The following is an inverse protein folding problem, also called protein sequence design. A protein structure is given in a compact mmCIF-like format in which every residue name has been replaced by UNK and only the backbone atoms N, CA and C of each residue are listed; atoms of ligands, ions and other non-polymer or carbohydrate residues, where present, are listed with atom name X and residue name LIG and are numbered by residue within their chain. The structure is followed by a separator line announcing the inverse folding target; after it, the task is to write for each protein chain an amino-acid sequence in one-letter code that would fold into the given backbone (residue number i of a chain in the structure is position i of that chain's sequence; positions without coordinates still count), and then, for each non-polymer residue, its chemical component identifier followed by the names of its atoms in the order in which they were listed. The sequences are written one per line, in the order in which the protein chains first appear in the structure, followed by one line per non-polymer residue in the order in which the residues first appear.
data_IF_521757517248
#
_entry.id   IF_521757517248
#
_cell.length_a   1.000
_cell.length_b   1.000
_cell.length_c   1.000
_cell.angle_alpha   90.00
_cell.angle_beta   90.00
_cell.angle_gamma   90.00
#
_symmetry.space_group_name_H-M   'P 1'
#
loop_
_entity.id
_entity.type
_entity.pdbx_description
1 polymer ?
#
# COMPACT_ATOMS: atom_id res chain seq x y z
N UNK A 1 -8.25 -7.20 -30.90
CA UNK A 1 -7.41 -7.28 -29.61
C UNK A 1 -6.14 -7.59 -29.84
N UNK A 2 -5.30 -7.24 -28.93
CA UNK A 2 -3.94 -7.29 -28.77
C UNK A 2 -3.99 -8.75 -28.22
N UNK A 3 -3.21 -10.05 -28.54
CA UNK A 3 -3.01 -11.01 -27.73
C UNK A 3 -2.79 -11.37 -26.71
N UNK A 4 -1.44 -9.95 -26.35
CA UNK A 4 -0.48 -10.06 -25.31
C UNK A 4 -0.91 -8.17 -24.69
N UNK A 5 -2.15 -8.21 -24.61
CA UNK A 5 -2.38 -6.66 -23.95
C UNK A 5 -2.92 -7.40 -22.79
N UNK A 6 -2.18 -6.46 -21.43
CA UNK A 6 -2.69 -6.33 -20.10
C UNK A 6 -3.89 -5.54 -19.99
N UNK A 7 -4.90 -5.92 -19.49
CA UNK A 7 -5.92 -5.29 -19.27
C UNK A 7 -6.12 -5.06 -17.54
N UNK A 8 -6.41 -3.54 -17.50
CA UNK A 8 -6.69 -3.21 -15.96
C UNK A 8 -8.12 -2.58 -15.97
N UNK A 9 -8.75 -3.21 -14.95
CA UNK A 9 -10.12 -2.35 -14.85
C UNK A 9 -10.62 -1.75 -13.52
N UNK A 10 -10.81 -0.67 -13.22
CA UNK A 10 -10.90 0.38 -12.12
C UNK A 10 -12.85 0.01 -11.62
N UNK A 11 -12.76 -1.16 -10.61
CA UNK A 11 -14.37 -1.70 -10.05
C UNK A 11 -14.50 -1.36 -8.80
N UNK A 12 -15.35 -0.92 -8.69
CA UNK A 12 -15.57 -0.44 -6.80
C UNK A 12 -16.34 -1.29 -6.25
N UNK A 13 -17.49 -2.50 -7.27
CA UNK A 13 -18.42 -3.26 -6.90
C UNK A 13 -17.87 -5.08 -6.67
N UNK A 14 -16.79 -5.06 -5.26
CA UNK A 14 -16.52 -6.07 -5.02
C UNK A 14 -16.81 -7.31 -5.42
N UNK A 15 -18.47 -7.77 -5.08
CA UNK A 15 -19.59 -8.65 -5.99
C UNK A 15 -18.98 -9.03 -7.12
N UNK A 16 -18.77 -8.00 -8.45
CA UNK A 16 -18.73 -8.25 -9.31
C UNK A 16 -17.25 -8.69 -9.51
N UNK A 17 -15.91 -8.52 -9.13
CA UNK A 17 -15.18 -8.64 -9.13
C UNK A 17 -15.08 -9.80 -9.97
N UNK A 18 -15.15 -11.20 -9.38
CA UNK A 18 -14.57 -12.37 -10.46
C UNK A 18 -15.27 -12.73 -11.61
N UNK A 19 -16.43 -11.99 -11.77
CA UNK A 19 -16.98 -11.35 -12.95
C UNK A 19 -15.95 -10.93 -14.32
N UNK A 20 -15.55 -9.71 -14.02
CA UNK A 20 -14.58 -9.00 -14.59
C UNK A 20 -13.64 -9.80 -15.25
N UNK A 21 -12.76 -10.28 -14.09
CA UNK A 21 -12.05 -11.23 -14.36
C UNK A 21 -12.15 -12.43 -15.25
N UNK A 22 -13.28 -13.20 -14.88
CA UNK A 22 -13.46 -14.13 -15.87
C UNK A 22 -14.26 -13.99 -17.06
N UNK A 23 -15.27 -13.63 -17.48
CA UNK A 23 -15.83 -12.88 -18.18
C UNK A 23 -15.16 -11.66 -18.96
N UNK A 24 -14.82 -10.78 -18.39
CA UNK A 24 -14.30 -9.61 -18.51
C UNK A 24 -13.04 -9.81 -19.17
N UNK A 25 -12.02 -10.78 -18.58
CA UNK A 25 -11.16 -11.15 -19.10
C UNK A 25 -9.94 -9.97 -18.68
N UNK A 26 -9.93 -9.52 -17.65
CA UNK A 26 -9.45 -8.68 -16.96
C UNK A 26 -8.55 -9.17 -16.69
N UNK A 27 -6.82 -8.57 -16.59
CA UNK A 27 -5.81 -9.76 -15.74
C UNK A 27 -5.90 -9.04 -14.64
N UNK A 28 -5.54 -7.76 -14.13
CA UNK A 28 -5.94 -7.03 -12.77
C UNK A 28 -7.29 -6.16 -12.35
N UNK A 29 -7.31 -5.76 -11.27
CA UNK A 29 -8.10 -5.00 -10.31
C UNK A 29 -8.12 -4.33 -9.74
N UNK A 30 -8.33 -3.05 -9.74
CA UNK A 30 -8.50 -1.66 -8.42
C UNK A 30 -8.71 -2.65 -7.10
N UNK A 31 -7.79 -2.42 -6.19
CA UNK A 31 -8.19 -2.95 -5.03
C UNK A 31 -8.55 -1.82 -4.01
N UNK A 32 -9.13 -1.33 -4.68
CA UNK A 32 -10.23 0.12 -3.76
C UNK A 32 -10.53 0.18 -2.37
N UNK A 33 -11.55 -0.57 -2.92
CA UNK A 33 -12.82 -0.75 -1.64
C UNK A 33 -12.50 -1.68 -0.51
N UNK A 34 -11.97 -2.52 -0.89
CA UNK A 34 -11.62 -3.33 0.54
C UNK A 34 -10.05 -2.66 0.89
N UNK A 35 -9.07 -2.67 0.35
CA UNK A 35 -7.54 -2.66 1.07
C UNK A 35 -7.61 -1.03 0.94
N UNK A 36 -7.14 -0.52 -0.13
CA UNK A 36 -6.66 1.12 0.06
C UNK A 36 -7.69 2.09 0.92
N UNK A 37 -9.40 1.57 0.64
CA UNK A 37 -9.87 2.29 2.02
C UNK A 37 -9.77 1.71 3.27
N UNK A 38 -9.44 0.75 3.44
CA UNK A 38 -9.11 0.54 4.97
C UNK A 38 -8.03 0.99 5.27
N UNK A 39 -6.11 0.68 4.48
CA UNK A 39 -5.58 0.96 4.90
C UNK A 39 -5.77 2.73 5.35
N UNK A 40 -6.02 3.52 4.42
CA UNK A 40 -6.64 5.42 4.49
C UNK A 40 -7.21 5.20 5.95
N UNK A 41 -8.31 4.53 5.96
CA UNK A 41 -9.12 4.58 7.53
C UNK A 41 -8.07 4.20 8.78
N UNK A 42 -7.20 3.45 8.56
CA UNK A 42 -6.42 2.90 9.63
C UNK A 42 -5.34 4.28 9.92
N UNK A 43 -5.14 4.66 9.10
CA UNK A 43 -4.04 5.81 8.88
C UNK A 43 -4.89 7.36 9.04
N UNK A 44 -6.04 7.54 9.10
CA UNK A 44 -6.47 9.00 9.08
C UNK A 44 -7.52 8.43 10.44
N UNK A 45 -7.79 7.59 10.03
CA UNK A 45 -8.62 8.19 11.99
C UNK A 45 -8.43 7.11 12.74
N UNK A 46 -7.37 6.04 12.72
CA UNK A 46 -6.64 5.14 13.71
C UNK A 46 -7.92 3.98 13.94
N UNK A 47 -8.72 3.87 12.97
CA UNK A 47 -9.17 2.42 12.93
C UNK A 47 -8.44 0.91 13.23
N UNK A 48 -8.98 -0.12 13.79
CA UNK A 48 -8.41 -1.25 14.07
C UNK A 48 -7.65 -1.74 13.15
N UNK A 49 -6.13 -2.59 13.12
CA UNK A 49 -5.53 -3.04 12.03
C UNK A 49 -6.02 -4.71 11.58
N UNK A 50 -7.42 -4.71 12.97
CA UNK A 50 -8.00 -6.07 12.33
C UNK A 50 -8.78 -6.40 11.08
N UNK A 51 -9.38 -4.74 10.43
CA UNK A 51 -9.59 -4.20 9.23
C UNK A 51 -9.09 -5.23 8.36
N UNK A 52 -7.99 -5.09 8.21
CA UNK A 52 -7.05 -5.43 6.99
C UNK A 52 -7.58 -7.26 6.71
N UNK A 53 -8.19 -7.90 8.02
CA UNK A 53 -8.02 -9.60 8.02
C UNK A 53 -9.56 -9.55 7.26
N UNK A 54 -10.56 -8.79 7.06
CA UNK A 54 -12.15 -8.46 6.69
C UNK A 54 -11.57 -8.43 5.46
N UNK A 55 -11.23 -7.78 5.05
CA UNK A 55 -11.16 -7.00 3.68
C UNK A 55 -10.15 -7.68 2.34
N UNK A 56 -9.23 -9.39 3.18
CA UNK A 56 -8.10 -9.92 2.53
C UNK A 56 -9.17 -11.40 2.40
N UNK A 57 -9.55 -11.59 3.67
CA UNK A 57 -10.09 -12.87 3.46
C UNK A 57 -11.32 -13.45 2.36
N UNK A 58 -11.96 -12.42 2.12
CA UNK A 58 -13.07 -12.71 1.14
C UNK A 58 -12.26 -12.65 -0.30
N UNK A 59 -11.27 -12.10 -0.64
CA UNK A 59 -10.40 -11.66 -2.08
C UNK A 59 -9.28 -13.06 -2.22
N UNK A 60 -9.59 -13.48 -1.29
CA UNK A 60 -7.97 -14.81 -1.34
C UNK A 60 -7.23 -15.51 -2.23
N UNK A 61 -9.02 -15.76 -3.23
CA UNK A 61 -8.65 -16.67 -4.43
C UNK A 61 -8.12 -15.54 -5.49
N UNK A 62 -8.23 -14.54 -5.40
CA UNK A 62 -8.15 -13.66 -6.62
C UNK A 62 -7.22 -12.59 -6.56
N UNK A 63 -6.81 -12.86 -4.95
CA UNK A 63 -5.69 -11.83 -4.56
C UNK A 63 -4.19 -11.62 -5.67
N UNK A 64 -3.71 -12.47 -5.96
CA UNK A 64 -2.75 -12.25 -7.29
C UNK A 64 -3.17 -10.94 -8.50
N UNK A 65 -4.70 -11.33 -8.67
CA UNK A 65 -5.44 -10.74 -9.70
C UNK A 65 -5.81 -9.41 -9.10
N UNK A 66 -5.44 -8.62 -8.06
CA UNK A 66 -5.76 -7.13 -7.30
C UNK A 66 -4.31 -6.75 -7.92
N UNK A 67 -5.06 -5.30 -7.92
CA UNK A 67 -3.66 -3.95 -8.35
C UNK A 67 -3.41 -3.38 -6.55
N UNK A 68 -2.64 -3.32 -6.22
CA UNK A 68 -2.22 -2.51 -5.14
C UNK A 68 -1.91 -1.59 -4.98
N UNK A 69 -2.92 0.10 -4.31
CA UNK A 69 -2.44 1.41 -4.72
C UNK A 69 -2.33 1.53 -3.01
N UNK A 70 -1.46 3.07 -2.87
CA UNK A 70 -1.90 3.93 -2.56
C UNK A 70 -2.09 5.65 -2.48
N UNK A 71 -1.92 5.17 -3.76
CA UNK A 71 -2.56 6.93 -4.77
C UNK A 71 -2.40 6.64 -5.98
N UNK A 72 -3.48 7.79 -6.78
CA UNK A 72 -3.59 7.32 -7.97
C UNK A 72 -4.25 8.76 -8.19
N UNK A 73 -4.64 9.07 -9.43
CA UNK A 73 -5.53 10.21 -10.19
C UNK A 73 -6.29 10.45 -10.07
N UNK A 74 -6.98 9.74 -8.86
CA UNK A 74 -8.28 10.07 -8.29
C UNK A 74 -8.25 10.45 -6.74
N UNK A 75 -7.58 9.89 -6.12
CA UNK A 75 -7.25 9.26 -4.75
C UNK A 75 -6.08 10.22 -3.70
N UNK A 76 -6.51 10.59 -2.73
CA UNK A 76 -5.36 11.74 -1.71
C UNK A 76 -3.82 11.28 -2.33
N UNK A 77 -2.65 12.43 -2.14
CA UNK A 77 -1.73 12.11 -1.58
C UNK A 77 -1.64 11.96 -0.34
N UNK A 78 -0.39 10.86 -0.42
CA UNK A 78 -0.28 10.22 1.08
C UNK A 78 0.32 11.07 1.82
N UNK A 79 1.10 12.15 1.76
CA UNK A 79 1.72 13.46 2.13
C UNK A 79 0.94 14.87 2.52
N UNK A 80 -1.01 14.86 1.91
CA UNK A 80 -1.71 15.13 1.86
C UNK A 80 -2.26 15.96 3.38
N UNK A 81 -2.52 16.39 4.13
CA UNK A 81 -4.05 16.41 5.32
C UNK A 81 -5.05 15.60 4.83
N UNK A 82 -5.38 15.31 3.74
CA UNK A 82 -6.38 14.62 2.96
C UNK A 82 -6.27 12.78 3.80
N UNK A 83 -5.02 12.60 3.89
CA UNK A 83 -4.63 11.17 3.87
C UNK A 83 -3.88 11.00 5.10
N UNK A 84 -2.21 11.12 5.26
CA UNK A 84 -1.21 10.69 6.22
C UNK A 84 -0.84 12.31 6.66
N UNK A 85 -0.78 13.08 6.59
CA UNK A 85 -0.27 14.36 6.34
C UNK A 85 0.96 14.56 5.76
N UNK A 86 1.86 13.62 6.29
CA UNK A 86 3.09 13.63 6.40
C UNK A 86 3.42 11.88 5.05
N UNK A 87 4.61 12.42 4.20
CA UNK A 87 4.26 11.32 3.52
C UNK A 87 5.35 9.50 4.59
N UNK A 88 6.48 9.47 5.63
CA UNK A 88 6.73 8.95 6.78
C UNK A 88 5.26 8.11 7.06
N UNK A 89 4.10 8.66 7.54
CA UNK A 89 2.73 8.07 8.11
C UNK A 89 2.58 7.50 7.06
N UNK A 90 2.92 6.90 5.90
CA UNK A 90 2.28 5.80 4.79
C UNK A 90 3.24 4.83 4.65
N UNK A 91 4.40 4.98 5.73
CA UNK A 91 5.60 3.60 5.79
C UNK A 91 4.78 2.16 5.78
N UNK A 92 3.87 2.02 6.59
CA UNK A 92 3.06 0.56 7.54
C UNK A 92 2.09 0.49 5.86
N UNK A 93 1.61 1.14 5.97
CA UNK A 93 0.43 0.67 4.76
C UNK A 93 1.36 0.84 3.07
N UNK A 94 2.21 1.18 3.13
CA UNK A 94 3.16 1.11 1.83
C UNK A 94 3.85 -0.78 1.60
N UNK A 95 4.29 -1.01 3.09
CA UNK A 95 4.92 -2.26 3.17
C UNK A 95 3.51 -3.19 3.05
N UNK A 96 2.50 -2.87 3.47
CA UNK A 96 1.58 -3.88 3.51
C UNK A 96 0.79 -3.86 2.06
N UNK A 97 0.96 -2.84 1.21
CA UNK A 97 0.19 -2.69 -0.10
C UNK A 97 1.54 -3.44 -1.09
N UNK A 98 2.83 -3.48 -0.33
CA UNK A 98 3.57 -4.05 -0.94
C UNK A 98 4.13 -5.87 -0.95
N UNK A 99 3.39 -6.40 -0.08
CA UNK A 99 3.83 -7.65 0.75
C UNK A 99 2.69 -8.55 0.92
N UNK A 100 1.69 -7.84 1.09
CA UNK A 100 0.09 -8.51 1.60
C UNK A 100 -0.39 -9.80 0.90
N UNK A 101 0.15 -9.48 -0.09
CA UNK A 101 -0.01 -10.69 -1.36
C UNK A 101 0.56 -10.82 -2.73
N UNK A 102 0.51 -11.49 -3.52
CA UNK A 102 1.50 -11.77 -4.94
C UNK A 102 0.73 -10.47 -6.16
N UNK A 103 -0.50 -9.54 -5.28
CA UNK A 103 -0.38 -8.48 -6.66
C UNK A 103 0.23 -7.72 -6.88
N UNK A 104 0.30 -7.27 -8.16
CA UNK A 104 1.16 -5.68 -8.68
C UNK A 104 0.63 -5.19 -7.83
N UNK A 105 1.69 -4.05 -7.66
CA UNK A 105 1.79 -2.89 -6.92
C UNK A 105 1.71 -1.65 -7.63
N UNK A 106 0.98 -0.72 -8.14
CA UNK A 106 1.25 0.59 -8.73
C UNK A 106 1.57 1.66 -7.61
N UNK A 107 2.72 2.33 -8.31
CA UNK A 107 3.24 3.70 -7.21
C UNK A 107 2.52 4.91 -8.77
N UNK A 108 2.47 5.79 -7.58
CA UNK A 108 1.86 7.16 -8.29
C UNK A 108 2.86 8.49 -8.82
N UNK A 109 3.12 8.48 -10.02
CA UNK A 109 4.43 9.11 -9.75
C UNK A 109 4.93 10.19 -8.71
N UNK A 110 5.50 10.77 -8.02
CA UNK A 110 6.11 11.04 -7.18
C UNK A 110 5.51 10.72 -5.70
N UNK A 111 4.91 9.70 -5.42
CA UNK A 111 5.03 8.73 -4.13
C UNK A 111 5.91 8.54 -3.31
N UNK A 112 6.63 8.02 -4.29
CA UNK A 112 8.04 8.23 -3.56
C UNK A 112 9.34 9.16 -3.15
N UNK A 113 8.98 10.08 -3.20
CA UNK A 113 9.71 11.33 -2.61
C UNK A 113 8.45 12.37 -2.20
N UNK A 114 7.05 11.73 -1.57
CA UNK A 114 6.36 12.47 -1.01
C UNK A 114 5.52 13.76 -1.55
N UNK A 115 5.31 13.64 -2.43
CA UNK A 115 4.47 14.56 -3.28
C UNK A 115 3.15 15.21 -2.75
N UNK A 116 3.10 16.32 -2.03
CA UNK A 116 1.89 16.64 -1.19
C UNK A 116 0.59 17.33 -1.92
N UNK A 117 1.06 17.47 -3.13
CA UNK A 117 -0.66 18.02 -3.79
C UNK A 117 -0.76 19.23 -3.20
N UNK A 118 -0.20 20.51 -2.43
CA UNK A 118 -0.58 21.65 -1.61
C UNK A 118 -1.26 23.18 -2.79
N UNK A 119 -1.17 22.54 -3.89
CA UNK A 119 -1.85 23.36 -5.00
C UNK A 119 -3.48 22.77 -5.22
N UNK A 120 -4.19 23.98 -5.58
CA UNK A 120 -5.86 23.60 -6.32
C UNK A 120 -5.05 22.69 -7.18
N UNK A 121 -5.50 21.50 -7.21
CA UNK A 121 -4.91 20.78 -7.99
C UNK A 121 -6.15 19.21 -8.23
N UNK A 122 -6.58 18.88 -9.13
CA UNK A 122 -7.00 17.21 -9.46
C UNK A 122 -8.23 17.78 -8.40
N UNK A 123 -9.26 18.04 -9.49
CA UNK A 123 -10.80 18.71 -9.33
C UNK A 123 -10.70 19.74 -8.16
N UNK A 124 -9.80 20.88 -8.50
CA UNK A 124 -9.45 22.04 -7.37
C UNK A 124 -9.40 21.39 -6.08
N UNK A 125 -9.43 20.54 -6.03
CA UNK A 125 -8.61 19.79 -4.33
C UNK A 125 -7.21 19.74 -4.06
N UNK A 126 -6.40 20.57 -2.90
CA UNK A 126 -5.27 20.73 -2.55
C UNK A 126 -4.69 19.12 -2.11
N UNK A 127 -5.29 18.30 -2.36
CA UNK A 127 -4.94 17.00 -1.37
C UNK A 127 -4.59 16.21 -2.87
N UNK A 128 -5.31 16.34 -3.90
CA UNK A 128 -4.92 15.24 -5.20
C UNK A 128 -4.08 15.89 -6.04
N UNK A 129 -3.99 14.89 -6.89
CA UNK A 129 -2.87 15.18 -8.23
C UNK A 129 -3.86 14.19 -9.32
N UNK A 130 -4.50 14.99 -9.51
CA UNK A 130 -5.05 14.64 -11.32
C UNK A 130 -4.31 14.53 -12.11
N UNK A 131 -4.47 13.52 -13.54
CA UNK A 131 -3.86 13.80 -14.71
C UNK A 131 -4.56 14.85 -15.69
N UNK A 132 -5.56 15.36 -15.28
CA UNK A 132 -6.68 15.88 -16.00
C UNK A 132 -6.10 17.83 -15.59
N UNK A 133 -5.16 17.86 -14.89
CA UNK A 133 -5.16 19.33 -14.39
C UNK A 133 -3.52 19.61 -14.59
N UNK A 134 -3.07 20.94 -14.81
CA UNK A 134 -1.57 21.13 -14.84
C UNK A 134 -1.11 21.82 -13.82
N UNK A 135 -0.82 21.33 -13.21
CA UNK A 135 0.11 21.51 -12.00
C UNK A 135 1.91 21.14 -11.86
N UNK A 136 1.98 22.31 -10.24
CA UNK A 136 3.52 21.68 -10.10
C UNK A 136 2.93 20.37 -8.86
N UNK A 137 4.15 20.32 -9.31
CA UNK A 137 4.51 18.35 -8.37
C UNK A 137 6.55 18.98 -7.83
N UNK A 138 6.40 20.10 -7.29
CA UNK A 138 7.93 20.25 -6.65
C UNK A 138 8.74 19.10 -6.48
N UNK A 139 8.28 18.35 -5.53
CA UNK A 139 9.03 17.04 -5.37
C UNK A 139 9.23 15.71 -6.06
N UNK A 140 8.23 15.31 -7.21
CA UNK A 140 8.54 15.25 -8.38
C UNK A 140 9.99 15.55 -8.84
N UNK A 141 9.27 17.10 -9.15
CA UNK A 141 10.56 18.10 -9.85
C UNK A 141 12.04 18.07 -9.40
N UNK A 142 11.71 17.83 -7.87
CA UNK A 142 13.05 17.63 -7.50
C UNK A 142 14.01 16.23 -7.85
N UNK A 143 13.12 15.32 -7.89
CA UNK A 143 13.85 14.20 -8.21
C UNK A 143 14.42 13.90 -9.93
N UNK A 144 13.79 14.73 -10.83
CA UNK A 144 13.65 14.77 -12.12
C UNK A 144 15.17 15.66 -12.22
N UNK A 145 15.32 16.89 -11.47
CA UNK A 145 16.43 16.96 -11.27
C UNK A 145 16.86 18.39 -12.90
N UNK A 146 16.14 18.68 -13.19
CA UNK A 146 16.15 19.37 -14.78
C UNK A 146 16.93 18.54 -15.83
N UNK A 147 15.73 17.22 -16.09
CA UNK A 147 16.07 16.15 -16.74
C UNK A 147 16.95 15.19 -16.63
N UNK A 148 17.90 15.15 -15.66
CA UNK A 148 19.14 14.18 -15.03
C UNK A 148 18.62 13.07 -14.06
N UNK A 149 17.61 13.22 -13.60
CA UNK A 149 16.98 11.51 -13.11
C UNK A 149 17.68 11.16 -12.06
N UNK A 150 18.64 12.25 -11.61
CA UNK A 150 19.34 11.79 -10.20
C UNK A 150 19.19 12.16 -8.63
N UNK A 151 17.68 12.84 -8.69
CA UNK A 151 17.06 13.45 -7.42
C UNK A 151 18.12 14.30 -6.71
N UNK A 152 18.88 15.13 -7.32
CA UNK A 152 20.01 16.25 -7.16
C UNK A 152 19.02 17.32 -6.02
N UNK A 153 17.56 17.64 -6.85
CA UNK A 153 16.68 18.89 -6.10
C UNK A 153 16.05 18.14 -4.96
N UNK A 154 16.34 16.99 -4.48
CA UNK A 154 15.57 16.24 -2.91
C UNK A 154 16.20 17.07 -2.05
N UNK A 155 15.35 17.14 -0.77
CA UNK A 155 14.87 17.44 0.70
C UNK A 155 16.29 15.84 1.02
N UNK A 156 16.70 15.63 2.06
CA UNK A 156 17.73 14.77 3.02
C UNK A 156 15.98 13.27 3.38
N UNK A 157 15.25 14.30 3.54
CA UNK A 157 13.93 13.21 3.68
C UNK A 157 13.05 12.94 2.41
N UNK A 158 13.21 13.63 1.72
CA UNK A 158 12.42 13.05 0.13
C UNK A 158 13.37 11.77 -0.53
N UNK A 159 14.87 12.02 0.08
CA UNK A 159 15.54 10.93 -0.75
C UNK A 159 15.68 9.93 0.44
N UNK A 160 15.38 9.76 1.55
CA UNK A 160 15.59 9.22 2.90
C UNK A 160 13.87 8.17 2.05
N UNK A 161 12.99 8.99 1.89
CA UNK A 161 11.35 8.28 1.63
C UNK A 161 11.83 7.32 0.35
N UNK A 162 12.93 7.67 -0.67
CA UNK A 162 12.61 7.06 -2.17
C UNK A 162 13.66 6.01 -1.88
N UNK A 163 14.66 5.91 -1.03
CA UNK A 163 15.71 5.06 -0.49
C UNK A 163 14.82 4.06 -0.12
N UNK A 164 14.23 4.15 0.87
CA UNK A 164 12.72 3.44 1.56
C UNK A 164 11.91 2.35 0.89
N UNK A 165 11.12 2.93 -0.30
CA UNK A 165 10.80 2.42 -1.67
C UNK A 165 11.38 1.55 -2.15
N UNK A 166 12.54 2.28 -2.80
CA UNK A 166 13.69 1.12 -3.87
C UNK A 166 13.40 0.20 -3.01
N UNK A 167 14.27 0.31 -1.49
CA UNK A 167 14.77 -1.30 -0.44
C UNK A 167 13.20 -2.25 -0.62
N UNK A 168 12.25 -1.32 -0.28
CA UNK A 168 11.38 -2.29 0.50
C UNK A 168 10.75 -3.38 -1.22
N UNK A 169 10.60 -2.53 -2.45
CA UNK A 169 9.88 -2.90 -3.66
C UNK A 169 10.67 -3.73 -4.52
N UNK A 170 12.30 -4.26 -3.68
CA UNK A 170 13.55 -5.18 -4.34
C UNK A 170 13.30 -5.75 -3.64
N UNK A 171 12.69 -6.57 -2.06
CA UNK A 171 12.45 -7.35 -1.52
C UNK A 171 12.16 -8.62 -2.10
N UNK A 172 12.88 -9.64 -2.14
CA UNK A 172 11.67 -11.08 -3.30
C UNK A 172 10.89 -11.74 -2.19
N UNK A 173 9.85 -10.98 -1.50
CA UNK A 173 8.96 -11.46 -0.25
C UNK A 173 7.82 -11.96 -1.25
N UNK A 174 8.02 -13.64 -1.19
CA UNK A 174 6.84 -14.42 -1.92
C UNK A 174 6.24 -15.21 -1.04
N UNK A 175 5.60 -16.01 -1.87
CA UNK A 175 5.24 -17.36 -1.22
C UNK A 175 4.03 -17.17 -0.48
N UNK A 176 2.96 -18.07 0.27
CA UNK A 176 1.91 -18.44 0.96
C UNK A 176 1.91 -17.14 2.33
N UNK A 177 1.37 -16.60 2.15
CA UNK A 177 0.44 -16.16 3.53
C UNK A 177 -0.20 -16.49 4.58
N UNK A 178 0.65 -16.24 6.12
CA UNK A 178 0.18 -16.46 6.97
C UNK A 178 -0.35 -15.64 8.28
N UNK A 179 -1.28 -15.39 8.76
CA UNK A 179 -1.80 -14.21 9.02
C UNK A 179 -1.10 -14.48 10.79
N UNK A 180 -0.31 -13.94 11.57
CA UNK A 180 0.65 -14.12 12.44
C UNK A 180 -0.75 -12.92 13.66
N UNK A 181 -1.25 -11.78 12.94
CA UNK A 181 -1.85 -10.79 13.45
C UNK A 181 -3.08 -11.71 14.17
N UNK A 182 -4.15 -12.26 13.03
CA UNK A 182 -5.23 -12.89 14.34
C UNK A 182 -4.41 -13.99 14.60
N UNK A 183 -3.50 -15.03 14.78
CA UNK A 183 -2.96 -15.47 15.25
C UNK A 183 -2.86 -15.37 17.22
N UNK A 184 -1.83 -14.52 16.79
CA UNK A 184 -1.84 -13.66 18.37
C UNK A 184 -2.83 -13.05 18.58
N UNK A 185 -4.21 -12.55 18.59
CA UNK A 185 -5.49 -12.12 19.13
C UNK A 185 -6.19 -13.32 19.62
N UNK A 186 -5.82 -14.25 18.99
CA UNK A 186 -6.75 -15.13 19.04
C UNK A 186 -6.30 -15.94 20.81
N UNK A 187 -5.06 -16.04 20.62
CA UNK A 187 -3.90 -17.10 21.41
C UNK A 187 -2.59 -16.55 22.82
N UNK A 188 -2.74 -15.20 22.60
CA UNK A 188 -1.82 -14.48 23.27
C UNK A 188 -2.44 -13.73 24.50
N UNK A 189 -2.54 -13.07 25.55
CA UNK A 189 -2.92 -12.51 26.73
C UNK A 189 -2.63 -10.55 25.95
N UNK A 190 -1.21 -10.26 25.12
CA UNK A 190 -1.01 -9.41 24.60
C UNK A 190 -1.65 -9.30 22.85
N UNK A 191 -2.58 -8.01 22.72
CA UNK A 191 -2.54 -8.13 21.36
C UNK A 191 -2.78 -6.26 21.10
N UNK A 192 -2.74 -5.97 20.03
CA UNK A 192 -2.55 -4.66 19.95
C UNK A 192 -3.05 -4.03 18.66
N UNK A 193 -3.77 -3.82 18.49
CA UNK A 193 -4.33 -3.16 17.20
C UNK A 193 -3.99 -2.61 16.20
N UNK A 194 -3.06 -1.49 16.53
CA UNK A 194 -2.31 -0.80 15.80
C UNK A 194 -0.59 -1.32 15.16
N UNK A 195 -0.98 -2.65 16.15
CA UNK A 195 0.17 -3.57 15.11
C UNK A 195 -0.10 -4.55 14.28
N UNK A 196 -0.16 -4.46 12.77
CA UNK A 196 -0.25 -5.69 12.16
C UNK A 196 0.94 -6.55 11.82
N UNK A 197 0.87 -7.87 11.56
CA UNK A 197 1.97 -8.84 11.48
C UNK A 197 1.52 -10.25 10.91
N UNK A 198 2.35 -10.51 9.82
CA UNK A 198 1.97 -11.72 8.87
C UNK A 198 3.46 -12.56 8.58
N UNK A 199 3.23 -13.13 7.59
CA UNK A 199 4.59 -14.47 7.55
C UNK A 199 4.27 -14.58 5.95
N UNK A 200 4.88 -14.19 5.14
CA UNK A 200 5.55 -14.75 3.86
C UNK A 200 6.36 -16.13 3.48
N UNK A 201 5.64 -17.39 3.13
CA UNK A 201 6.60 -17.98 3.01
C UNK A 201 6.74 -18.49 1.68
N UNK A 202 7.98 -18.87 1.12
CA UNK A 202 8.40 -19.56 0.28
C UNK A 202 9.72 -20.56 0.09
N UNK A 203 9.46 -22.07 -0.02
CA UNK A 203 10.65 -22.91 0.18
C UNK A 203 10.99 -22.66 1.69
N UNK A 204 12.36 -22.90 1.82
CA UNK A 204 12.91 -22.37 3.18
C UNK A 204 13.03 -20.87 3.86
N UNK A 205 12.52 -20.05 2.77
CA UNK A 205 12.81 -18.56 3.50
C UNK A 205 11.36 -17.89 3.98
N UNK A 206 11.24 -17.53 5.27
CA UNK A 206 10.51 -17.19 5.75
C UNK A 206 10.67 -15.59 5.85
N UNK A 207 9.42 -14.79 5.86
CA UNK A 207 9.51 -13.06 6.20
C UNK A 207 8.69 -13.03 6.85
N UNK A 208 8.79 -12.32 8.49
CA UNK A 208 7.70 -12.00 8.93
C UNK A 208 8.09 -10.08 9.13
N UNK A 209 6.55 -9.91 8.63
CA UNK A 209 6.47 -8.34 8.57
C UNK A 209 5.59 -7.68 9.49
N UNK A 210 6.45 -6.62 9.99
CA UNK A 210 5.40 -6.65 11.17
C UNK A 210 5.69 -4.72 10.90
N UNK A 211 3.97 -4.40 11.16
CA UNK A 211 3.84 -2.73 10.90
C UNK A 211 3.34 -1.95 12.09
N UNK A 212 3.62 -1.06 12.27
CA UNK A 212 2.83 -0.15 13.27
C UNK A 212 2.29 1.15 12.78
N UNK A 213 1.17 0.74 13.28
CA UNK A 213 0.61 2.30 12.41
C UNK A 213 -0.09 3.51 13.78
N UNK A 214 0.51 3.04 14.72
CA UNK A 214 0.30 4.37 16.04
C UNK A 214 1.78 5.65 15.68
N UNK A 215 1.39 6.37 15.70
CA UNK A 215 1.98 7.85 14.98
C UNK A 215 3.29 8.19 16.29
N UNK A 216 3.06 7.83 17.44
CA UNK A 216 3.16 8.23 18.86
C UNK A 216 3.85 6.97 19.75
N UNK A 217 2.90 6.18 19.65
CA UNK A 217 3.75 4.78 20.56
C UNK A 217 4.23 3.68 19.56
N UNK A 218 5.53 3.44 21.09
CA UNK A 218 6.45 2.12 20.29
C UNK A 218 6.49 0.87 21.31
N UNK A 219 5.85 -0.06 20.89
CA UNK A 219 5.13 -1.18 21.44
C UNK A 219 6.48 -2.41 21.89
N UNK A 220 6.20 -2.99 22.68
CA UNK A 220 7.15 -4.27 22.57
C UNK A 220 6.53 -4.77 23.47
N UNK A 221 6.66 -6.47 22.74
CA UNK A 221 6.15 -7.75 23.45
C UNK A 221 6.38 -8.47 22.67
N UNK A 222 6.21 -10.01 22.75
CA UNK A 222 6.57 -11.50 22.61
C UNK A 222 5.53 -11.42 21.43
N UNK A 223 6.19 -11.55 20.24
CA UNK A 223 5.13 -12.37 19.09
C UNK A 223 5.64 -13.55 18.93
N UNK A 224 4.06 -14.09 19.09
CA UNK A 224 3.65 -15.83 19.09
C UNK A 224 3.69 -16.23 17.82
N UNK A 225 4.60 -17.00 17.46
CA UNK A 225 4.69 -17.65 15.89
C UNK A 225 3.74 -19.11 15.91
N UNK A 226 3.00 -19.15 15.06
CA UNK A 226 2.21 -20.36 15.18
C UNK A 226 2.85 -21.41 14.76
N UNK A 227 2.61 -22.93 15.57
CA UNK A 227 3.70 -24.23 15.30
C UNK A 227 3.73 -24.59 14.03
N UNK A 228 2.97 -23.72 12.91
CA UNK A 228 2.92 -24.58 12.14
C UNK A 228 3.91 -24.09 10.87
N UNK A 229 4.93 -22.98 11.19
CA UNK A 229 5.65 -21.57 11.00
C UNK A 229 7.35 -22.05 11.35
N UNK A 230 7.34 -22.99 12.67
CA UNK A 230 8.23 -23.26 13.58
C UNK A 230 9.03 -24.31 13.15
#
# INVERSE_FOLDING_TARGET
QKPDSFLMAEIYEEARYREYLQMGKMDALYHKVGLYDTLRDIICYGHSSDRIDFVQEPLRDIAPQMLHFLENHDEQRIASEGFAGEARYGLPAMTLTAHLSEAAVMLYFGQEVGEPAREHAGFAMPTRTSIFDYIGVPAHQGWVNGKRYDGGGLTPEQASLRDFYCRLLRLPIKGNFQNIHRYNREHTSYYNDKVYSFVREEKQRKWIIIVNFSREDTFGFDLQIPPVLR
#
